data_IF_979684761172
#
_entry.id   IF_979684761172
#
_cell.length_a   1.000
_cell.length_b   1.000
_cell.length_c   1.000
_cell.angle_alpha   90.00
_cell.angle_beta   90.00
_cell.angle_gamma   90.00
#
_symmetry.space_group_name_H-M   'P 1'
#
loop_
_entity.id
_entity.type
_entity.pdbx_description
1 polymer ?
#
# COMPACT_ATOMS: atom_id res chain seq x y z
N UNK A 1 27.24 21.74 2.82
CA UNK A 1 27.11 20.09 3.83
C UNK A 1 26.91 19.39 2.73
N UNK A 2 28.13 18.28 3.42
CA UNK A 2 28.87 16.86 2.99
C UNK A 2 27.58 16.46 2.80
N UNK A 3 27.68 15.24 1.37
CA UNK A 3 26.56 14.48 1.48
C UNK A 3 27.18 12.90 1.57
N UNK A 4 26.61 12.42 1.91
CA UNK A 4 26.51 11.03 2.50
C UNK A 4 25.95 9.85 1.96
N UNK A 5 26.54 9.08 1.01
CA UNK A 5 25.44 7.93 0.00
C UNK A 5 25.52 6.99 1.23
N UNK A 6 24.61 6.36 0.95
CA UNK A 6 24.02 4.67 1.66
C UNK A 6 23.25 3.84 0.51
N UNK A 7 23.67 2.72 0.38
CA UNK A 7 23.00 1.87 -0.15
C UNK A 7 22.41 1.03 0.44
N UNK A 8 21.26 0.85 -0.53
CA UNK A 8 20.10 0.09 0.44
C UNK A 8 20.26 -1.10 -0.83
N UNK A 9 20.23 -2.22 -0.25
CA UNK A 9 19.47 -3.69 -0.76
C UNK A 9 18.52 -3.54 -1.60
N UNK A 10 17.77 -4.22 -2.50
CA UNK A 10 16.88 -5.18 -3.01
C UNK A 10 16.26 -5.49 -1.84
N UNK A 11 14.58 -5.38 -1.53
CA UNK A 11 13.73 -5.62 -0.83
C UNK A 11 13.07 -7.32 -0.99
N UNK A 12 12.87 -8.16 -0.03
CA UNK A 12 11.82 -9.00 0.00
C UNK A 12 12.71 -10.25 0.33
N UNK A 13 11.82 -11.66 0.02
CA UNK A 13 11.82 -12.55 1.18
C UNK A 13 13.10 -13.48 0.25
N UNK A 14 14.40 -14.15 0.83
CA UNK A 14 15.52 -14.68 0.79
C UNK A 14 15.15 -15.78 -0.59
N UNK A 15 13.90 -16.78 -0.54
CA UNK A 15 13.73 -17.41 -0.98
C UNK A 15 13.26 -17.27 -2.41
N UNK A 16 12.90 -15.43 -2.69
CA UNK A 16 12.83 -15.87 -4.17
C UNK A 16 14.04 -14.93 -5.03
N UNK A 17 14.10 -15.08 -6.16
CA UNK A 17 15.01 -14.49 -6.94
C UNK A 17 14.43 -13.20 -7.39
N UNK A 18 13.35 -13.19 -7.28
CA UNK A 18 12.71 -11.77 -7.42
C UNK A 18 13.33 -10.44 -6.32
N UNK A 19 13.50 -9.99 -6.60
CA UNK A 19 13.55 -8.61 -5.42
C UNK A 19 13.22 -7.13 -5.77
N UNK A 20 12.77 -6.85 -4.92
CA UNK A 20 12.14 -5.09 -5.12
C UNK A 20 12.90 -3.93 -5.33
N UNK A 21 13.00 -2.92 -6.30
CA UNK A 21 14.44 -2.59 -6.48
C UNK A 21 13.58 -0.70 -6.54
N UNK A 22 12.37 -0.58 -6.79
CA UNK A 22 11.25 0.72 -6.75
C UNK A 22 10.48 0.53 -6.17
N UNK A 23 9.99 1.88 -5.60
CA UNK A 23 8.75 1.92 -4.72
C UNK A 23 7.52 1.39 -5.69
N UNK A 24 6.78 0.56 -5.22
CA UNK A 24 5.38 -0.33 -6.20
C UNK A 24 4.26 1.14 -6.12
N UNK A 25 3.99 1.24 -7.57
CA UNK A 25 2.89 2.33 -7.65
C UNK A 25 2.09 1.01 -8.55
N UNK A 26 0.96 0.61 -7.86
CA UNK A 26 0.36 -0.46 -9.05
C UNK A 26 -1.34 0.23 -8.48
N UNK A 27 -1.86 -0.86 -9.46
CA UNK A 27 -3.62 -0.47 -9.57
C UNK A 27 -4.21 -1.98 -9.67
N UNK A 28 -5.01 -2.44 -9.15
CA UNK A 28 -5.51 -3.68 -9.48
C UNK A 28 -6.63 -3.37 -10.39
N UNK A 29 -7.05 -4.24 -11.25
CA UNK A 29 -8.17 -4.17 -12.29
C UNK A 29 -8.33 -3.66 -13.31
N UNK A 30 -6.23 -3.04 -14.55
CA UNK A 30 -6.53 -2.13 -14.73
C UNK A 30 -7.47 -2.45 -16.39
N UNK A 31 -8.46 -3.34 -16.13
CA UNK A 31 -9.29 -3.75 -17.68
C UNK A 31 -10.11 -2.81 -17.71
N UNK A 32 -10.34 -2.00 -18.76
CA UNK A 32 -11.36 -1.13 -19.56
C UNK A 32 -12.10 -1.25 -20.86
N UNK A 33 -12.68 -0.65 -21.21
CA UNK A 33 -13.40 -1.08 -22.57
C UNK A 33 -12.65 -0.85 -23.56
N UNK A 34 -11.57 0.24 -23.74
CA UNK A 34 -10.50 0.21 -24.78
C UNK A 34 -9.30 -0.21 -23.56
N UNK A 35 -8.96 -1.40 -23.87
CA UNK A 35 -7.67 -1.84 -23.01
C UNK A 35 -6.71 -1.17 -23.49
N UNK A 36 -6.03 -0.39 -24.77
CA UNK A 36 -5.03 0.12 -25.20
C UNK A 36 -4.68 1.61 -24.18
N UNK A 37 -5.86 2.62 -24.41
CA UNK A 37 -6.01 3.97 -23.96
C UNK A 37 -5.66 3.91 -22.39
N UNK A 38 -6.39 2.74 -21.58
CA UNK A 38 -6.55 2.65 -20.72
C UNK A 38 -5.12 2.36 -19.72
N UNK A 39 -4.56 1.02 -20.85
CA UNK A 39 -3.29 1.13 -19.61
C UNK A 39 -2.27 1.84 -20.29
N UNK A 40 -1.95 3.08 -21.36
CA UNK A 40 -1.32 4.31 -21.63
C UNK A 40 -1.74 5.33 -20.50
N UNK A 41 -3.02 5.25 -19.93
CA UNK A 41 -3.46 6.55 -19.25
C UNK A 41 -3.05 5.86 -18.10
N UNK A 42 -2.74 4.87 -17.52
CA UNK A 42 -1.84 4.28 -16.06
C UNK A 42 -0.88 4.89 -16.20
N UNK A 43 0.07 4.23 -17.06
CA UNK A 43 1.43 4.37 -17.27
C UNK A 43 1.69 6.33 -17.43
N UNK A 44 0.81 6.85 -18.20
CA UNK A 44 0.49 8.88 -17.55
C UNK A 44 0.54 9.15 -16.41
N UNK A 45 -0.48 8.40 -15.45
CA UNK A 45 -0.74 8.88 -14.33
C UNK A 45 0.27 8.16 -13.38
N UNK A 46 1.47 7.64 -13.76
CA UNK A 46 2.54 7.15 -13.02
C UNK A 46 2.58 5.98 -12.28
N UNK A 47 1.80 5.22 -12.68
CA UNK A 47 1.70 3.60 -12.52
C UNK A 47 2.82 3.06 -12.86
N UNK A 48 3.54 2.31 -12.09
CA UNK A 48 5.23 1.41 -12.75
C UNK A 48 4.44 -0.22 -13.07
N UNK A 49 3.53 -0.45 -11.95
CA UNK A 49 2.99 -1.97 -11.80
C UNK A 49 1.33 -2.23 -12.02
N UNK A 50 1.25 -3.23 -12.88
CA UNK A 50 -0.47 -3.41 -12.92
C UNK A 50 -0.65 -4.83 -12.23
N UNK A 51 -1.94 -4.69 -12.15
CA UNK A 51 -2.41 -6.44 -11.51
C UNK A 51 -3.57 -6.13 -12.74
N UNK A 52 -3.65 -7.29 -13.72
CA UNK A 52 -4.98 -7.71 -14.13
C UNK A 52 -5.72 -8.43 -13.33
N UNK A 53 -7.01 -7.94 -13.40
CA UNK A 53 -7.67 -8.08 -12.59
C UNK A 53 -8.77 -9.46 -13.43
N UNK A 54 -9.99 -9.37 -12.63
CA UNK A 54 -11.09 -9.93 -13.11
C UNK A 54 -11.58 -9.58 -14.78
N UNK A 55 -11.55 -10.43 -15.44
CA UNK A 55 -12.07 -10.12 -16.97
C UNK A 55 -12.12 -11.64 -17.40
N UNK A 56 -12.56 -11.20 -18.91
CA UNK A 56 -13.07 -12.66 -19.76
C UNK A 56 -11.14 -12.68 -20.05
N UNK A 57 -11.33 -13.64 -20.86
CA UNK A 57 -9.64 -14.33 -21.30
C UNK A 57 -9.39 -13.24 -22.44
N UNK A 58 -9.96 -13.04 -23.10
CA UNK A 58 -9.64 -12.10 -24.23
C UNK A 58 -8.82 -10.71 -23.42
N UNK A 59 -9.67 -10.24 -22.30
CA UNK A 59 -9.09 -8.90 -22.16
C UNK A 59 -7.89 -8.75 -21.56
N UNK A 60 -8.13 -10.26 -20.70
CA UNK A 60 -6.65 -10.57 -20.00
C UNK A 60 -5.70 -10.57 -20.77
N UNK A 61 -5.62 -11.17 -22.09
CA UNK A 61 -4.40 -11.20 -22.72
C UNK A 61 -4.04 -9.80 -23.57
N UNK A 62 -5.95 -9.10 -23.98
CA UNK A 62 -5.24 -7.76 -24.31
C UNK A 62 -4.41 -6.80 -23.66
N UNK A 63 -4.89 -6.82 -22.25
CA UNK A 63 -3.74 -6.06 -21.05
C UNK A 63 -2.48 -6.88 -21.28
N UNK A 64 -2.39 -7.75 -21.38
CA UNK A 64 -0.27 -8.11 -21.73
C UNK A 64 0.02 -7.43 -22.71
N UNK A 65 -0.49 -7.60 -23.78
CA UNK A 65 -0.06 -6.87 -25.38
C UNK A 65 -0.06 -5.37 -25.21
N UNK A 66 -0.74 -4.64 -24.29
CA UNK A 66 -0.88 -3.32 -23.88
C UNK A 66 0.42 -2.87 -23.05
N UNK A 67 0.49 -3.49 -22.06
CA UNK A 67 1.00 -3.44 -21.24
C UNK A 67 2.80 -3.93 -21.43
N UNK A 68 3.11 -4.97 -22.47
CA UNK A 68 4.43 -4.70 -23.45
C UNK A 68 4.57 -3.49 -24.41
N UNK A 69 3.31 -3.22 -24.99
CA UNK A 69 3.73 -1.85 -25.93
C UNK A 69 3.94 -1.03 -25.19
N UNK A 70 3.47 -0.22 -24.17
CA UNK A 70 3.87 0.31 -23.61
C UNK A 70 4.58 0.92 -22.49
N UNK A 71 4.85 -0.33 -22.31
CA UNK A 71 6.47 -0.53 -21.09
C UNK A 71 6.07 -0.26 -19.67
N UNK A 72 5.25 -0.76 -19.22
CA UNK A 72 4.53 -1.09 -18.36
C UNK A 72 4.44 -2.32 -17.45
N UNK A 73 4.93 -2.94 -16.10
CA UNK A 73 5.01 -4.05 -15.67
C UNK A 73 3.92 -4.24 -15.07
N UNK A 74 3.73 -5.48 -15.40
CA UNK A 74 2.28 -6.06 -14.82
C UNK A 74 2.48 -7.89 -14.18
N UNK A 75 1.61 -7.70 -12.90
CA UNK A 75 1.13 -8.63 -12.67
C UNK A 75 -0.19 -9.75 -13.00
N UNK A 76 0.43 -10.54 -13.76
CA UNK A 76 -0.71 -11.70 -14.03
C UNK A 76 -1.33 -12.53 -13.21
N UNK A 77 -2.89 -12.04 -13.87
CA UNK A 77 -4.22 -13.35 -13.50
C UNK A 77 -5.18 -13.57 -14.01
N UNK A 78 -5.88 -14.85 -14.41
CA UNK A 78 -6.68 -14.98 -15.39
C UNK A 78 -7.00 -16.24 -14.43
N UNK A 79 -8.37 -15.94 -14.47
CA UNK A 79 -9.04 -16.93 -13.42
C UNK A 79 -9.52 -18.06 -14.13
N UNK A 80 -9.83 -17.98 -15.40
CA UNK A 80 -9.91 -18.66 -16.22
C UNK A 80 -9.38 -19.98 -16.45
N UNK A 81 -7.50 -19.63 -15.89
CA UNK A 81 -7.19 -20.52 -16.67
C UNK A 81 -5.68 -20.99 -14.84
N UNK A 82 -5.92 -20.24 -14.01
CA UNK A 82 -5.26 -20.66 -13.04
C UNK A 82 -5.20 -19.48 -11.94
N UNK A 83 -5.04 -19.62 -10.67
CA UNK A 83 -5.30 -18.93 -9.67
C UNK A 83 -6.60 -18.75 -8.80
N UNK A 84 -7.51 -18.06 -8.24
CA UNK A 84 -8.30 -18.33 -7.23
C UNK A 84 -8.83 -17.01 -6.35
N UNK A 85 -10.06 -17.13 -6.36
CA UNK A 85 -10.57 -15.82 -5.28
C UNK A 85 -11.08 -16.28 -3.82
N UNK A 86 -11.15 -15.36 -3.07
CA UNK A 86 -10.97 -15.80 -1.37
C UNK A 86 -12.36 -16.90 -1.17
N UNK A 87 -13.42 -17.10 -1.54
CA UNK A 87 -14.56 -17.99 -1.26
C UNK A 87 -14.58 -19.00 -2.97
N UNK A 88 -13.67 -19.39 -3.68
CA UNK A 88 -14.08 -20.18 -4.36
C UNK A 88 -12.78 -21.37 -4.20
N UNK A 89 -13.48 -22.35 -4.26
CA UNK A 89 -12.52 -23.35 -3.98
C UNK A 89 -13.57 -24.10 -5.20
N UNK A 90 -13.13 -24.01 -6.26
CA UNK A 90 -13.85 -24.84 -7.34
C UNK A 90 -12.90 -26.60 -6.59
N UNK A 91 -13.76 -27.47 -6.65
CA UNK A 91 -13.09 -28.80 -6.11
C UNK A 91 -12.15 -29.12 -6.82
N UNK A 92 -12.04 -28.95 -7.88
CA UNK A 92 -10.93 -29.20 -9.13
C UNK A 92 -9.48 -28.25 -8.73
N UNK A 93 -8.60 -28.73 -8.37
CA UNK A 93 -7.37 -28.42 -8.29
C UNK A 93 -6.88 -27.40 -10.14
N UNK A 94 -6.77 -26.54 -10.05
CA UNK A 94 -5.99 -26.37 -11.41
C UNK A 94 -4.79 -27.50 -11.97
N UNK A 95 -4.85 -27.42 -13.04
CA UNK A 95 -4.13 -28.38 -13.75
C UNK A 95 -2.76 -27.79 -13.67
N UNK A 96 -1.74 -28.93 -13.11
CA UNK A 96 -0.41 -28.43 -13.31
C UNK A 96 0.25 -27.46 -15.13
N UNK A 97 -0.61 -28.45 -15.60
CA UNK A 97 0.08 -28.65 -16.87
C UNK A 97 -0.27 -27.03 -17.74
N UNK A 98 -1.50 -26.14 -17.48
CA UNK A 98 -2.39 -25.32 -18.01
C UNK A 98 -1.20 -24.28 -17.46
N UNK A 99 -0.91 -24.31 -15.49
CA UNK A 99 -0.12 -23.13 -15.36
C UNK A 99 1.08 -23.36 -15.87
N UNK A 100 1.99 -24.88 -16.05
CA UNK A 100 3.28 -24.56 -16.78
C UNK A 100 2.59 -24.23 -18.10
N UNK A 101 2.04 -24.02 -18.93
CA UNK A 101 2.30 -23.74 -20.26
C UNK A 101 2.02 -22.24 -20.53
N UNK A 102 0.84 -21.96 -19.46
CA UNK A 102 0.89 -20.13 -19.32
C UNK A 102 1.64 -19.57 -19.40
N UNK A 103 2.85 -20.20 -18.31
CA UNK A 103 3.79 -19.34 -17.54
C UNK A 103 5.01 -19.20 -18.21
N UNK A 104 5.11 -20.40 -19.11
CA UNK A 104 5.92 -20.34 -20.28
C UNK A 104 5.88 -19.52 -21.15
N UNK A 105 4.66 -19.33 -22.01
CA UNK A 105 4.34 -17.94 -22.89
C UNK A 105 4.47 -16.76 -22.50
N UNK A 106 4.11 -17.03 -21.47
CA UNK A 106 4.27 -15.43 -20.61
C UNK A 106 6.19 -15.01 -20.11
N UNK A 107 6.41 -16.08 -19.99
CA UNK A 107 8.33 -15.88 -19.79
C UNK A 107 8.77 -15.26 -20.58
N UNK A 108 8.14 -15.10 -22.03
CA UNK A 108 9.10 -14.58 -23.29
C UNK A 108 8.17 -12.79 -23.02
N UNK A 109 7.31 -12.56 -22.75
CA UNK A 109 7.00 -11.15 -22.09
C UNK A 109 7.76 -10.19 -21.00
N UNK A 110 8.74 -9.40 -22.08
CA UNK A 110 9.30 -8.38 -21.27
C UNK A 110 8.74 -8.02 -19.49
N UNK A 111 7.91 -7.60 -20.12
CA UNK A 111 6.64 -6.75 -19.08
C UNK A 111 5.35 -7.98 -18.14
N UNK A 112 5.75 -8.91 -18.31
CA UNK A 112 4.94 -9.84 -17.20
C UNK A 112 6.05 -10.06 -16.10
N UNK A 113 5.58 -9.21 -14.70
CA UNK A 113 7.00 -9.79 -14.20
C UNK A 113 6.32 -10.75 -12.61
N UNK A 114 5.05 -11.04 -12.78
CA UNK A 114 4.90 -11.76 -11.68
C UNK A 114 3.54 -12.21 -12.08
N UNK A 115 3.08 -12.90 -10.83
CA UNK A 115 1.71 -13.80 -11.40
C UNK A 115 1.08 -13.75 -9.82
N UNK A 116 -0.29 -13.34 -9.74
CA UNK A 116 -1.63 -13.08 -8.57
C UNK A 116 -1.96 -14.64 -8.47
N UNK A 117 -1.41 -15.19 -7.48
CA UNK A 117 -1.78 -16.72 -7.49
C UNK A 117 -3.15 -17.08 -6.77
N UNK A 118 -3.62 -15.88 -5.36
CA UNK A 118 -4.88 -15.92 -5.03
C UNK A 118 -5.05 -14.31 -4.58
N UNK A 119 -6.62 -14.37 -4.91
CA UNK A 119 -6.98 -13.08 -3.87
C UNK A 119 -7.64 -13.69 -2.85
N UNK A 120 -7.22 -12.64 -1.66
CA UNK A 120 -7.64 -13.08 -0.44
C UNK A 120 -8.22 -14.09 0.04
N UNK A 121 -7.22 -15.37 0.33
CA UNK A 121 -7.73 -16.37 0.63
C UNK A 121 -7.79 -16.41 2.30
N UNK A 122 -8.86 -16.93 2.85
CA UNK A 122 -9.31 -16.88 3.76
C UNK A 122 -9.54 -18.28 4.92
N UNK A 123 -8.66 -19.24 3.99
CA UNK A 123 -8.76 -20.20 4.95
C UNK A 123 -7.11 -20.73 4.63
N UNK A 124 -7.06 -21.85 5.30
CA UNK A 124 -5.19 -22.17 5.63
C UNK A 124 -5.11 -23.21 4.36
N UNK A 125 -6.44 -24.29 3.87
CA UNK A 125 -6.06 -24.51 2.57
C UNK A 125 -5.89 -23.95 1.26
N UNK A 126 -6.47 -22.41 1.54
CA UNK A 126 -5.84 -21.47 0.27
C UNK A 126 -5.16 -21.34 0.27
N UNK A 127 -4.09 -21.00 1.49
CA UNK A 127 -2.76 -21.06 1.76
C UNK A 127 -1.61 -21.70 0.66
N UNK A 128 -1.98 -22.92 0.87
CA UNK A 128 -1.50 -24.11 0.70
C UNK A 128 -1.92 -24.81 -0.77
N UNK A 129 -3.10 -24.00 -1.54
CA UNK A 129 -3.31 -24.22 -2.57
C UNK A 129 -2.32 -23.26 -3.85
N UNK A 130 -2.43 -21.64 -3.02
CA UNK A 130 -1.43 -20.30 -3.49
C UNK A 130 -0.08 -20.79 -3.37
N UNK A 131 0.85 -21.60 -2.15
CA UNK A 131 1.82 -22.23 -2.21
C UNK A 131 2.00 -22.96 -3.36
N UNK A 132 0.97 -23.82 -3.75
CA UNK A 132 1.19 -25.38 -4.51
C UNK A 132 1.54 -24.78 -6.16
N UNK A 133 0.36 -23.23 -6.53
CA UNK A 133 0.82 -22.76 -7.53
C UNK A 133 2.08 -21.82 -7.66
N UNK A 134 2.20 -21.33 -6.51
CA UNK A 134 3.48 -20.70 -6.84
C UNK A 134 4.92 -21.44 -7.01
N UNK A 135 5.06 -22.29 -6.32
CA UNK A 135 5.91 -23.53 -6.04
C UNK A 135 6.21 -24.04 -8.01
N UNK A 136 4.93 -24.38 -8.64
CA UNK A 136 4.68 -24.69 -10.09
C UNK A 136 5.16 -23.98 -11.22
N UNK A 137 4.37 -21.94 -10.66
CA UNK A 137 5.50 -21.04 -11.45
C UNK A 137 6.54 -20.78 -11.14
N UNK A 138 7.07 -21.07 -10.08
CA UNK A 138 8.71 -20.97 -10.11
C UNK A 138 10.09 -21.85 -10.45
N UNK A 139 9.29 -23.04 -10.90
CA UNK A 139 10.16 -23.69 -11.71
C UNK A 139 10.10 -23.61 -12.79
N UNK A 140 9.48 -22.72 -13.81
CA UNK A 140 9.20 -22.89 -15.06
C UNK A 140 9.67 -21.04 -14.72
N UNK A 141 9.42 -20.49 -14.02
CA UNK A 141 10.21 -18.84 -13.94
C UNK A 141 10.85 -18.13 -12.73
N UNK A 142 11.58 -18.97 -12.13
CA UNK A 142 12.31 -18.48 -11.07
C UNK A 142 12.75 -16.94 -10.72
N UNK A 143 12.37 -16.25 -11.61
CA UNK A 143 12.34 -14.88 -11.54
C UNK A 143 10.95 -14.40 -11.39
N UNK A 144 10.31 -14.84 -11.14
CA UNK A 144 8.85 -14.32 -11.59
C UNK A 144 8.73 -13.73 -9.92
N UNK A 145 7.63 -12.82 -9.63
CA UNK A 145 6.74 -12.20 -8.45
C UNK A 145 5.66 -13.01 -8.18
N UNK A 146 5.74 -13.88 -7.06
CA UNK A 146 4.67 -14.37 -6.66
C UNK A 146 3.69 -13.40 -5.93
N UNK A 147 2.54 -12.85 -6.55
CA UNK A 147 1.67 -12.15 -5.71
C UNK A 147 0.43 -12.52 -4.90
N UNK A 148 0.25 -12.33 -3.96
CA UNK A 148 -1.51 -12.68 -2.86
C UNK A 148 -1.50 -11.65 -2.17
N UNK A 149 -3.04 -11.14 -1.87
CA UNK A 149 -3.03 -9.91 -1.13
C UNK A 149 -3.74 -10.95 0.36
N UNK A 150 -3.59 -10.74 1.38
CA UNK A 150 -4.60 -10.74 2.72
C UNK A 150 -5.21 -9.50 2.88
N UNK A 151 -6.90 -10.50 3.41
CA UNK A 151 -7.60 -9.64 3.16
C UNK A 151 -8.18 -8.39 4.44
N UNK A 152 -8.84 -7.81 4.57
CA UNK A 152 -8.79 -6.57 5.86
C UNK A 152 -9.58 -7.43 6.86
N UNK A 153 -9.60 -7.05 8.23
CA UNK A 153 -10.00 -7.70 9.04
C UNK A 153 -11.57 -7.71 9.45
N UNK A 154 -12.16 -6.51 8.66
CA UNK A 154 -13.67 -6.51 8.65
C UNK A 154 -14.40 -7.57 7.28
N UNK A 155 -13.59 -8.64 6.60
CA UNK A 155 -13.62 -9.61 5.89
C UNK A 155 -14.19 -10.72 6.67
N UNK A 156 -15.59 -11.43 6.59
CA UNK A 156 -16.35 -12.39 7.43
C UNK A 156 -15.26 -13.80 7.18
N UNK A 157 -13.69 -13.75 7.54
CA UNK A 157 -13.25 -15.05 7.49
C UNK A 157 -13.67 -15.91 8.64
N UNK A 158 -13.78 -17.23 8.48
CA UNK A 158 -14.20 -17.97 10.15
C UNK A 158 -13.12 -18.50 10.93
N UNK A 159 -11.90 -17.24 11.15
CA UNK A 159 -10.93 -17.07 11.59
C UNK A 159 -10.92 -15.86 12.50
N UNK A 160 -10.88 -14.95 12.44
CA UNK A 160 -10.64 -13.99 13.02
C UNK A 160 -11.70 -13.22 13.96
N UNK A 161 -12.63 -13.94 14.43
CA UNK A 161 -13.29 -13.31 15.60
C UNK A 161 -12.36 -13.68 16.98
N UNK A 162 -12.80 -12.16 17.53
CA UNK A 162 -12.10 -12.00 18.84
C UNK A 162 -9.88 -12.13 18.73
N UNK A 163 -9.44 -11.00 17.79
CA UNK A 163 -8.05 -10.94 17.59
C UNK A 163 -7.11 -12.31 16.45
N UNK A 164 -7.74 -13.53 16.37
CA UNK A 164 -7.57 -14.35 15.31
C UNK A 164 -7.04 -13.20 14.27
N UNK A 165 -7.31 -12.01 13.78
CA UNK A 165 -6.61 -11.77 12.81
C UNK A 165 -5.18 -11.94 12.45
N UNK A 166 -4.48 -11.21 13.78
CA UNK A 166 -3.12 -11.48 13.24
C UNK A 166 -2.54 -12.71 13.59
N UNK A 167 -3.27 -14.10 14.07
CA UNK A 167 -2.86 -14.98 13.88
C UNK A 167 -2.91 -15.52 12.89
N UNK A 168 -4.11 -15.47 12.06
CA UNK A 168 -4.78 -15.56 10.23
C UNK A 168 -3.80 -15.13 9.73
N UNK A 169 -3.24 -13.63 9.75
CA UNK A 169 -2.09 -12.99 9.35
C UNK A 169 -1.08 -14.13 9.33
N UNK A 170 -0.51 -14.39 10.16
CA UNK A 170 0.75 -14.66 10.83
C UNK A 170 0.49 -16.06 10.00
N UNK A 171 -0.25 -16.91 9.54
CA UNK A 171 -0.58 -18.25 9.39
C UNK A 171 -0.42 -18.16 7.80
N UNK A 172 -1.01 -17.04 7.27
CA UNK A 172 -0.64 -17.10 5.97
C UNK A 172 0.55 -16.70 5.65
N UNK A 173 1.31 -15.65 6.26
CA UNK A 173 2.52 -15.87 5.92
C UNK A 173 3.72 -17.10 5.88
N UNK A 174 3.55 -17.59 7.23
CA UNK A 174 3.96 -19.40 7.42
C UNK A 174 3.77 -20.30 6.36
N UNK A 175 2.93 -20.28 5.88
CA UNK A 175 2.29 -21.39 4.77
C UNK A 175 2.60 -20.99 3.43
N UNK A 176 2.52 -19.56 2.97
CA UNK A 176 2.39 -19.42 1.76
C UNK A 176 3.97 -18.96 1.62
N UNK A 177 4.75 -18.34 2.16
CA UNK A 177 6.17 -17.66 2.19
C UNK A 177 5.94 -16.36 1.37
N UNK A 178 4.94 -15.21 1.50
CA UNK A 178 5.14 -14.58 -0.38
C UNK A 178 6.30 -14.08 -0.16
N UNK A 179 6.72 -13.45 -1.25
CA UNK A 179 8.06 -12.38 -1.19
C UNK A 179 7.57 -10.88 -0.82
N UNK A 180 6.43 -10.49 -0.80
CA UNK A 180 5.83 -9.06 -0.72
C UNK A 180 4.74 -9.79 0.34
N UNK A 181 4.66 -8.91 1.68
CA UNK A 181 3.04 -8.85 2.32
C UNK A 181 2.31 -7.74 1.32
N UNK A 182 0.93 -8.10 1.39
CA UNK A 182 0.04 -6.94 0.80
C UNK A 182 -1.03 -7.54 1.68
N UNK A 183 -1.68 -6.27 1.92
CA UNK A 183 -2.75 -6.17 2.42
C UNK A 183 -4.05 -4.81 1.75
N UNK A 184 -4.99 -5.31 1.87
CA UNK A 184 -6.19 -4.07 1.55
C UNK A 184 -6.89 -3.76 2.70
N UNK A 185 -7.47 -2.39 2.35
CA UNK A 185 -8.35 -1.95 3.18
C UNK A 185 -9.31 -0.90 2.37
N UNK A 186 -10.65 -0.77 3.01
CA UNK A 186 -11.59 -0.05 2.05
C UNK A 186 -12.24 0.86 3.39
N UNK A 187 -11.72 1.81 3.47
CA UNK A 187 -12.85 2.50 4.63
C UNK A 187 -14.26 2.96 4.22
N UNK A 188 -13.88 3.91 2.85
CA UNK A 188 -15.19 5.08 2.56
C UNK A 188 -16.04 3.75 2.11
N UNK A 189 -17.17 3.43 2.64
CA UNK A 189 -18.65 2.67 1.86
C UNK A 189 -18.90 2.38 3.22
N UNK A 190 -20.29 1.56 2.61
CA UNK A 190 -21.34 0.77 3.20
C UNK A 190 -20.70 -0.58 4.06
N UNK A 191 -19.70 -0.98 4.95
CA UNK A 191 -19.11 -2.22 5.35
C UNK A 191 -20.36 -2.64 6.31
N UNK A 192 -21.43 -1.32 6.80
CA UNK A 192 -22.29 -1.74 8.01
C UNK A 192 -23.05 -2.59 8.44
N UNK A 193 -23.51 -3.42 6.87
CA UNK A 193 -23.87 -4.77 7.23
C UNK A 193 -23.07 -6.14 7.24
N UNK A 194 -21.60 -6.25 7.77
CA UNK A 194 -20.95 -7.07 8.27
C UNK A 194 -20.51 -6.81 9.93
N UNK A 195 -20.40 -5.73 10.16
CA UNK A 195 -20.54 -5.35 11.68
C UNK A 195 -21.95 -4.87 12.40
N UNK A 196 -22.84 -5.65 13.06
CA UNK A 196 -24.14 -5.14 13.10
C UNK A 196 -23.80 -4.26 14.37
N UNK A 197 -24.39 -3.27 14.65
CA UNK A 197 -24.04 -2.43 15.76
C UNK A 197 -23.11 -1.18 15.39
N UNK A 198 -22.55 -0.82 14.31
CA UNK A 198 -21.71 0.36 13.75
C UNK A 198 -22.66 1.01 13.13
N UNK A 199 -23.26 1.86 13.60
CA UNK A 199 -23.25 3.29 12.78
C UNK A 199 -21.91 4.20 12.57
N UNK A 200 -21.80 4.42 11.14
CA UNK A 200 -20.92 4.94 10.57
C UNK A 200 -21.04 6.56 10.31
N UNK A 201 -20.67 7.41 10.93
CA UNK A 201 -20.88 8.68 10.81
C UNK A 201 -19.42 8.61 9.42
N UNK A 202 -19.28 10.11 8.62
CA UNK A 202 -18.15 9.91 7.40
C UNK A 202 -16.83 10.32 8.93
N UNK A 203 -16.93 11.02 10.01
CA UNK A 203 -15.94 11.19 10.72
C UNK A 203 -15.26 9.58 11.08
N UNK A 204 -16.00 8.52 11.52
CA UNK A 204 -15.92 7.39 11.97
C UNK A 204 -15.41 6.56 10.70
N UNK A 205 -15.51 6.48 10.06
CA UNK A 205 -15.01 5.99 8.02
C UNK A 205 -13.79 6.08 7.84
N UNK A 206 -12.81 7.18 8.42
CA UNK A 206 -11.11 7.13 8.66
C UNK A 206 -10.75 7.11 9.83
N UNK A 207 -11.47 7.85 10.89
CA UNK A 207 -10.50 8.60 12.01
C UNK A 207 -11.03 7.26 12.95
N UNK A 208 -11.66 6.46 13.04
CA UNK A 208 -12.16 5.22 13.71
C UNK A 208 -12.04 4.62 13.44
N UNK A 209 -12.00 4.30 11.78
CA UNK A 209 -11.37 3.13 10.76
C UNK A 209 -10.69 1.93 11.54
N UNK A 210 -11.06 0.76 11.75
CA UNK A 210 -10.10 -0.26 12.01
C UNK A 210 -8.30 -0.08 10.86
N UNK A 211 -8.79 0.31 9.80
CA UNK A 211 -7.76 0.68 8.89
C UNK A 211 -6.09 1.10 9.53
N UNK A 212 -6.36 1.51 10.40
CA UNK A 212 -5.19 2.29 11.21
C UNK A 212 -4.70 0.65 11.76
N UNK A 213 -5.35 0.21 12.26
CA UNK A 213 -5.06 -1.33 13.36
C UNK A 213 -4.36 -2.42 12.27
N UNK A 214 -5.26 -2.62 11.35
CA UNK A 214 -4.43 -3.39 10.15
C UNK A 214 -3.22 -3.04 9.28
N UNK A 215 -3.15 -1.46 9.44
CA UNK A 215 -2.07 -1.52 9.11
C UNK A 215 -0.64 -1.87 10.01
N UNK A 216 -1.11 -1.10 10.97
CA UNK A 216 -0.44 -2.00 12.59
C UNK A 216 0.22 -3.39 12.81
N UNK A 217 -1.26 -4.16 12.47
CA UNK A 217 -0.50 -5.82 12.02
C UNK A 217 0.04 -5.62 11.25
N UNK A 218 0.33 -5.05 10.06
CA UNK A 218 0.64 -5.99 8.47
C UNK A 218 2.21 -5.24 9.03
N UNK A 219 2.44 -3.88 9.94
CA UNK A 219 3.79 -3.93 9.86
C UNK A 219 4.19 -4.34 10.81
N UNK A 220 3.79 -4.71 12.12
CA UNK A 220 4.65 -5.93 12.60
C UNK A 220 4.63 -7.10 12.57
N UNK A 221 3.95 -7.55 11.81
CA UNK A 221 3.89 -9.13 10.71
C UNK A 221 5.35 -8.94 9.78
N UNK A 222 5.07 -7.86 8.83
CA UNK A 222 6.35 -7.06 7.84
C UNK A 222 7.78 -7.21 8.60
N UNK A 223 7.68 -6.67 9.66
CA UNK A 223 9.13 -6.30 10.74
C UNK A 223 9.72 -7.65 11.30
N UNK A 224 8.19 -8.84 11.58
CA UNK A 224 9.21 -10.07 12.25
C UNK A 224 8.77 -11.14 11.36
N UNK A 225 9.04 -10.74 9.73
CA UNK A 225 9.35 -12.13 9.04
C UNK A 225 10.36 -11.18 7.99
N UNK A 226 10.70 -9.32 7.98
CA UNK A 226 11.65 -9.10 7.44
C UNK A 226 10.96 -8.84 5.92
N UNK A 227 9.81 -8.58 5.53
CA UNK A 227 9.15 -8.49 4.22
C UNK A 227 9.13 -7.20 3.69
N UNK A 228 8.96 -6.51 2.44
CA UNK A 228 8.40 -5.81 2.48
C UNK A 228 6.89 -5.69 2.21
N UNK A 229 6.59 -4.41 2.39
CA UNK A 229 5.24 -4.33 2.85
C UNK A 229 4.42 -3.49 1.94
N UNK A 230 3.05 -3.68 1.64
CA UNK A 230 2.34 -3.28 0.27
C UNK A 230 1.06 -3.16 0.92
N UNK A 231 0.27 -1.58 0.12
CA UNK A 231 -0.95 -1.71 1.05
C UNK A 231 -1.72 -1.13 0.03
N UNK A 232 -3.16 -1.73 -0.46
CA UNK A 232 -4.16 -1.55 -1.34
C UNK A 232 -4.91 -0.38 -0.96
N UNK A 233 -5.16 0.87 -1.31
CA UNK A 233 -5.81 2.53 -0.98
C UNK A 233 -6.91 2.22 -1.61
N UNK A 234 -8.25 2.65 -0.80
CA UNK A 234 -9.40 2.63 -1.63
C UNK A 234 -9.36 4.31 -2.76
N UNK A 235 -9.59 4.16 -3.57
CA UNK A 235 -9.55 5.21 -4.68
C UNK A 235 -10.73 5.60 -5.57
N UNK A 236 -12.05 4.65 -5.60
CA UNK A 236 -13.11 4.37 -6.12
C UNK A 236 -13.90 4.39 -4.60
N UNK A 237 -15.51 4.43 -5.66
CA UNK A 237 -16.64 4.22 -4.64
C UNK A 237 -16.65 2.57 -4.94
N UNK A 238 -16.15 1.57 -3.67
CA UNK A 238 -16.53 -0.26 -3.65
C UNK A 238 -17.85 -0.54 -3.67
N UNK A 239 -18.69 0.29 -2.99
CA UNK A 239 -20.07 0.04 -2.16
C UNK A 239 -21.17 1.27 -2.88
N UNK A 240 -22.34 0.98 -2.67
CA UNK A 240 -22.97 2.15 -2.53
C UNK A 240 -23.27 2.62 -1.51
N UNK A 241 -23.07 3.94 -1.41
CA UNK A 241 -22.45 5.34 0.03
C UNK A 241 -22.90 6.56 -0.54
N UNK A 242 -23.58 6.65 0.07
CA UNK A 242 -23.86 8.29 0.37
C UNK A 242 -22.61 9.41 0.19
N UNK A 243 -21.72 8.74 1.35
CA UNK A 243 -20.29 9.29 1.36
C UNK A 243 -19.45 9.21 -0.43
N UNK A 244 -19.17 11.35 -0.47
CA UNK A 244 -18.68 11.19 -1.69
C UNK A 244 -17.00 11.43 -1.40
N UNK A 245 -16.71 9.79 -2.01
CA UNK A 245 -14.82 9.90 -1.94
C UNK A 245 -14.59 11.23 -2.31
N UNK A 246 -13.33 11.73 -1.77
CA UNK A 246 -12.58 13.25 -2.39
C UNK A 246 -11.02 12.62 -2.58
N UNK A 247 -10.60 13.23 -3.17
CA UNK A 247 -8.77 13.42 -3.65
C UNK A 247 -8.26 12.97 -1.92
N UNK A 248 -8.38 14.24 -1.35
CA UNK A 248 -7.75 14.49 0.16
C UNK A 248 -8.16 13.19 0.67
N UNK A 249 -9.16 12.69 0.71
CA UNK A 249 -9.55 11.16 1.43
C UNK A 249 -8.91 9.84 0.92
N UNK A 250 -7.99 9.97 -0.22
CA UNK A 250 -7.27 9.41 -1.10
C UNK A 250 -5.91 9.47 -0.56
N UNK A 251 -5.48 10.85 -1.05
CA UNK A 251 -4.11 11.14 -0.40
C UNK A 251 -3.77 10.47 1.24
N UNK A 252 -4.85 10.54 1.86
CA UNK A 252 -4.71 10.42 3.49
C UNK A 252 -4.47 9.02 3.25
N UNK A 253 -4.94 7.84 2.68
CA UNK A 253 -4.83 6.41 2.54
C UNK A 253 -3.28 6.50 2.04
N UNK A 254 -2.99 6.86 0.86
CA UNK A 254 -1.59 6.57 0.17
C UNK A 254 -0.49 6.87 1.63
N UNK A 255 -0.82 7.63 2.30
CA UNK A 255 0.30 8.73 2.96
C UNK A 255 0.34 7.82 4.26
N UNK A 256 -1.28 6.93 4.66
CA UNK A 256 -1.19 6.32 5.76
C UNK A 256 -0.40 4.72 5.48
N UNK A 257 -0.64 4.55 4.71
CA UNK A 257 0.32 3.21 3.99
C UNK A 257 2.16 3.55 4.26
N UNK A 258 2.19 4.70 3.89
CA UNK A 258 3.68 4.75 3.94
C UNK A 258 4.37 5.24 5.51
N UNK A 259 3.35 6.01 6.35
CA UNK A 259 3.51 6.24 7.54
C UNK A 259 3.86 4.86 8.26
N UNK A 260 3.07 3.72 8.08
CA UNK A 260 3.30 2.85 8.53
C UNK A 260 4.33 1.90 8.25
N UNK A 261 5.07 2.45 6.84
CA UNK A 261 6.32 2.10 6.53
C UNK A 261 5.98 0.73 4.80
N UNK A 262 5.36 1.17 4.17
CA UNK A 262 4.57 0.51 3.23
C UNK A 262 5.60 0.68 1.70
N UNK A 263 6.29 -0.15 1.08
CA UNK A 263 7.29 -0.45 0.16
C UNK A 263 6.03 -0.21 -1.44
N UNK A 264 5.12 -0.23 -1.13
CA UNK A 264 4.17 0.11 -2.23
C UNK A 264 3.02 0.39 -1.91
N UNK A 265 2.16 1.27 -2.82
CA UNK A 265 0.33 1.18 -2.87
C UNK A 265 -0.47 1.16 -3.97
N UNK A 266 -1.23 0.26 -3.73
CA UNK A 266 -1.75 -0.47 -4.44
C UNK A 266 -3.10 0.30 -4.87
N UNK A 267 -3.81 0.89 -6.27
CA UNK A 267 -4.68 1.13 -6.01
C UNK A 267 -5.83 0.17 -6.49
N UNK A 268 -6.96 1.09 -5.40
CA UNK A 268 -8.07 -0.32 -5.84
C UNK A 268 -9.66 0.67 -5.79
N UNK A 269 -9.58 1.10 -7.15
CA UNK A 269 -9.45 0.65 -8.89
C UNK A 269 -9.63 1.90 -9.79
N UNK A 270 -8.32 1.78 -11.00
CA UNK A 270 -8.47 2.75 -11.41
C UNK A 270 -9.61 3.31 -12.28
N UNK A 271 -10.71 2.45 -12.75
CA UNK A 271 -11.63 2.56 -13.62
C UNK A 271 -12.78 2.83 -13.07
N UNK A 272 -12.58 2.71 -11.30
CA UNK A 272 -14.04 2.95 -10.15
C UNK A 272 -13.98 1.44 -10.57
N UNK A 273 -15.43 1.03 -9.82
CA UNK A 273 -15.38 -0.75 -9.64
C UNK A 273 -15.48 -1.37 -10.66
N UNK A 274 -14.35 -2.71 -10.59
CA UNK A 274 -14.68 -3.65 -11.49
C UNK A 274 -15.33 -4.07 -12.78
N UNK A 275 -14.92 -2.83 -13.89
CA UNK A 275 -15.56 -2.72 -15.22
C UNK A 275 -15.46 -4.70 -15.50
N UNK A 276 -14.21 -5.35 -15.94
CA UNK A 276 -14.12 -6.95 -15.81
C UNK A 276 -14.70 -7.83 -15.60
N UNK A 277 -15.99 -7.11 -14.49
CA UNK A 277 -16.80 -8.25 -13.75
C UNK A 277 -18.34 -7.65 -14.15
N UNK A 278 -18.59 -6.55 -14.33
CA UNK A 278 -19.62 -6.18 -14.79
C UNK A 278 -19.76 -5.04 -15.68
N UNK A 279 -19.27 -5.32 -16.69
CA UNK A 279 -19.27 -4.20 -17.98
C UNK A 279 -20.87 -3.50 -18.22
N UNK A 280 -21.63 -3.74 -17.84
CA UNK A 280 -22.98 -3.81 -18.32
C UNK A 280 -23.65 -2.72 -16.88
N UNK A 281 -22.81 -2.61 -15.91
CA UNK A 281 -23.41 -1.49 -14.89
C UNK A 281 -22.70 -0.27 -14.72
N UNK A 282 -23.54 0.41 -14.30
CA UNK A 282 -23.71 2.21 -14.81
C UNK A 282 -22.78 2.54 -13.75
N UNK A 283 -21.36 2.32 -13.98
CA UNK A 283 -20.45 3.07 -12.70
C UNK A 283 -20.44 4.49 -12.52
N UNK A 284 -20.22 5.09 -11.33
CA UNK A 284 -20.15 6.32 -11.11
C UNK A 284 -18.47 6.65 -11.83
N UNK A 285 -19.12 7.92 -13.15
CA UNK A 285 -17.98 8.20 -14.04
C UNK A 285 -16.81 9.29 -13.56
N UNK A 286 -17.80 9.77 -11.99
CA UNK A 286 -17.25 10.74 -11.10
C UNK A 286 -16.45 9.96 -10.30
N UNK A 287 -15.04 10.78 -9.77
CA UNK A 287 -14.49 10.51 -8.87
C UNK A 287 -13.38 9.69 -9.12
N UNK A 288 -13.10 9.03 -10.25
CA UNK A 288 -11.64 7.89 -10.09
C UNK A 288 -10.76 8.63 -11.35
N UNK A 289 -9.89 7.66 -11.16
CA UNK A 289 -8.51 7.84 -11.76
C UNK A 289 -8.54 8.13 -13.32
N UNK A 290 -9.83 6.97 -13.99
CA UNK A 290 -9.77 6.70 -15.48
C UNK A 290 -11.24 6.68 -15.14
N UNK A 291 -11.85 6.87 -16.47
CA UNK A 291 -13.43 6.21 -16.41
C UNK A 291 -13.35 4.46 -17.18
N UNK A 292 -14.38 4.20 -17.35
CA UNK A 292 -14.32 3.01 -17.49
C UNK A 292 -14.18 2.91 -19.05
N UNK A 293 -14.74 3.61 -19.96
CA UNK A 293 -13.56 3.59 -21.55
C UNK A 293 -12.76 3.76 -21.67
N UNK A 294 -11.40 4.33 -20.27
CA UNK A 294 -9.84 4.38 -20.74
C UNK A 294 -9.66 5.77 -20.30
N UNK A 295 -10.63 6.39 -20.40
CA UNK A 295 -10.76 8.31 -20.65
C UNK A 295 -9.81 8.73 -19.06
N UNK A 296 -9.40 10.06 -19.24
CA UNK A 296 -9.06 10.40 -18.17
C UNK A 296 -10.72 10.93 -16.80
N UNK A 297 -10.27 10.48 -15.98
CA UNK A 297 -11.53 10.54 -14.46
C UNK A 297 -10.62 12.05 -13.99
N UNK A 298 -12.02 12.54 -12.98
CA UNK A 298 -11.66 13.60 -12.46
C UNK A 298 -10.20 13.62 -10.95
N UNK A 299 -9.73 12.66 -10.51
CA UNK A 299 -8.74 12.15 -9.81
C UNK A 299 -7.25 11.84 -10.75
N UNK A 300 -7.67 11.98 -12.10
CA UNK A 300 -6.40 12.05 -12.64
C UNK A 300 -4.88 12.58 -12.32
N UNK A 301 -5.45 13.80 -12.75
CA UNK A 301 -3.85 14.81 -12.70
C UNK A 301 -3.89 14.63 -11.51
N UNK A 302 -4.39 14.97 -10.12
CA UNK A 302 -4.04 14.59 -8.42
C UNK A 302 -3.50 13.27 -8.50
N UNK A 303 -3.76 11.91 -9.05
CA UNK A 303 -3.27 11.25 -8.72
C UNK A 303 -2.00 11.22 -9.39
N UNK A 304 -1.64 11.58 -10.68
CA UNK A 304 -0.15 11.58 -10.98
C UNK A 304 0.62 12.06 -10.72
N UNK A 305 0.41 13.65 -10.15
CA UNK A 305 0.94 14.86 -9.08
C UNK A 305 1.33 13.99 -7.66
N UNK A 306 0.74 12.79 -7.21
CA UNK A 306 1.29 12.51 -6.01
C UNK A 306 1.80 11.05 -6.27
N UNK A 307 1.64 10.09 -7.03
CA UNK A 307 2.43 9.49 -8.06
C UNK A 307 3.87 9.79 -8.26
N UNK A 308 4.15 11.16 -8.81
CA UNK A 308 5.17 11.85 -9.39
C UNK A 308 6.40 12.19 -7.75
N UNK A 309 5.33 12.48 -6.91
CA UNK A 309 5.53 12.57 -5.64
C UNK A 309 6.43 11.17 -4.62
N UNK A 310 5.66 10.65 -4.83
CA UNK A 310 6.25 9.02 -4.49
C UNK A 310 7.49 8.33 -5.24
N UNK A 311 7.45 8.67 -6.29
CA UNK A 311 8.76 8.16 -6.98
C UNK A 311 10.07 9.19 -6.76
N UNK A 312 9.73 9.99 -6.33
CA UNK A 312 11.14 11.24 -5.75
C UNK A 312 11.61 10.68 -4.10
N UNK A 313 10.26 10.40 -3.70
CA UNK A 313 10.28 10.15 -1.92
C UNK A 313 11.01 8.23 -1.54
N UNK A 314 11.00 7.71 -2.86
CA UNK A 314 10.80 6.11 -3.18
C UNK A 314 12.17 5.53 -2.52
N UNK A 315 13.19 6.05 -3.58
CA UNK A 315 14.73 5.30 -2.67
C UNK A 315 14.70 5.63 -1.11
N UNK A 316 14.56 6.78 -0.65
CA UNK A 316 14.37 7.33 0.96
C UNK A 316 13.06 6.44 1.29
N UNK A 317 12.67 6.22 0.94
CA UNK A 317 10.42 5.13 1.94
C UNK A 317 11.27 3.44 1.78
N UNK A 318 11.92 3.47 0.92
CA UNK A 318 12.67 1.72 0.22
C UNK A 318 13.65 1.40 1.92
N UNK A 319 14.27 2.85 2.12
CA UNK A 319 15.79 2.23 2.60
C UNK A 319 14.93 2.39 4.20
N UNK A 320 13.62 3.07 4.91
CA UNK A 320 13.62 3.27 5.90
C UNK A 320 12.17 1.92 6.25
N UNK A 321 12.70 1.51 7.79
CA UNK A 321 11.77 0.57 8.33
C UNK A 321 11.21 1.67 9.49
N UNK A 322 9.60 1.05 9.23
CA UNK A 322 8.88 2.13 10.55
C UNK A 322 9.25 1.35 12.12
N UNK A 323 9.29 2.04 13.35
CA UNK A 323 9.42 1.58 14.33
C UNK A 323 8.26 1.88 14.99
N UNK A 324 7.25 3.03 15.33
CA UNK A 324 6.42 3.34 15.32
C UNK A 324 5.08 4.14 14.96
N UNK A 325 4.25 4.24 15.23
CA UNK A 325 3.28 4.97 14.66
C UNK A 325 2.06 6.08 15.97
N UNK A 326 2.56 7.17 16.19
CA UNK A 326 1.87 7.74 17.09
C UNK A 326 0.45 8.57 16.58
N UNK A 327 -0.59 8.72 17.49
CA UNK A 327 -1.75 9.33 17.20
C UNK A 327 -2.01 10.44 18.31
N UNK A 328 -2.94 11.73 17.59
CA UNK A 328 -2.92 12.80 18.29
C UNK A 328 -4.52 11.63 19.39
N UNK A 329 -4.45 12.32 20.52
CA UNK A 329 -5.30 12.19 21.66
C UNK A 329 -6.95 12.24 21.18
N UNK A 330 -7.15 13.06 20.14
CA UNK A 330 -8.10 13.90 19.87
C UNK A 330 -9.30 12.79 19.21
N UNK A 331 -8.49 11.33 18.71
CA UNK A 331 -9.46 10.37 18.00
C UNK A 331 -8.95 8.97 18.39
N UNK A 332 -9.81 8.27 18.66
CA UNK A 332 -9.83 7.35 18.90
C UNK A 332 -9.93 6.06 17.48
N UNK A 333 -8.30 5.92 17.45
CA UNK A 333 -7.91 5.92 16.27
C UNK A 333 -8.57 4.28 15.95
N UNK A 334 -8.94 3.56 16.82
CA UNK A 334 -9.36 1.70 17.04
C UNK A 334 -10.54 1.58 17.16
N UNK A 335 -11.73 2.84 17.73
CA UNK A 335 -12.54 2.78 18.17
C UNK A 335 -13.01 1.75 18.93
N UNK A 336 -14.45 0.85 19.23
CA UNK A 336 -14.33 -0.45 19.88
C UNK A 336 -13.48 -1.25 19.40
N UNK A 337 -12.58 -1.49 18.78
CA UNK A 337 -11.57 -2.82 18.62
C UNK A 337 -10.62 -2.53 19.44
N UNK A 338 -10.22 -1.22 19.63
CA UNK A 338 -9.07 -0.81 20.67
C UNK A 338 -8.73 -1.38 21.59
N UNK A 339 -9.79 -2.38 22.46
CA UNK A 339 -8.87 -2.87 23.66
C UNK A 339 -8.58 -4.45 22.80
N UNK A 340 -9.28 -5.16 21.83
CA UNK A 340 -8.71 -6.39 21.60
C UNK A 340 -7.22 -5.90 20.54
N UNK A 341 -6.51 -4.65 20.17
CA UNK A 341 -5.45 -4.87 19.57
C UNK A 341 -4.62 -3.96 19.93
N UNK A 342 -5.00 -3.11 21.81
CA UNK A 342 -4.27 -2.60 22.39
C UNK A 342 -2.93 -3.09 22.31
N UNK A 343 -2.44 -4.12 22.38
CA UNK A 343 -0.58 -4.35 22.42
C UNK A 343 -0.28 -3.84 21.05
N UNK A 344 -1.19 -3.59 20.12
CA UNK A 344 0.03 -2.90 18.45
C UNK A 344 -0.70 -1.26 18.44
N UNK A 345 -0.81 -0.69 19.61
CA UNK A 345 -0.91 0.72 20.03
C UNK A 345 0.50 1.06 20.37
N UNK A 346 0.93 2.23 19.53
CA UNK A 346 2.47 2.74 20.31
C UNK A 346 2.38 3.85 20.53
N UNK A 347 3.10 3.50 22.31
CA UNK A 347 2.69 5.05 23.08
C UNK A 347 3.96 6.16 22.91
N UNK A 348 3.38 7.16 22.98
CA UNK A 348 4.30 8.36 22.41
C UNK A 348 5.52 8.82 23.34
N UNK A 349 5.09 7.94 25.04
CA UNK A 349 6.00 8.14 25.97
C UNK A 349 7.44 7.41 25.78
N UNK A 350 7.14 6.31 24.75
CA UNK A 350 8.44 5.35 24.48
C UNK A 350 9.34 5.87 23.18
N UNK A 351 8.95 7.36 22.38
CA UNK A 351 8.99 7.68 21.99
C UNK A 351 10.82 8.48 22.29
N UNK A 352 11.90 8.14 21.67
CA UNK A 352 12.75 8.95 21.57
C UNK A 352 13.35 10.52 21.11
N UNK A 353 12.27 10.49 20.51
CA UNK A 353 11.95 12.16 19.51
C UNK A 353 11.13 12.52 19.59
N UNK A 354 10.40 12.34 19.80
CA UNK A 354 8.64 13.15 20.09
C UNK A 354 8.64 13.08 21.90
N UNK A 355 8.30 14.35 21.96
CA UNK A 355 7.53 14.82 23.60
C UNK A 355 6.11 14.90 23.63
N UNK A 356 6.27 15.06 24.51
CA UNK A 356 4.35 16.01 24.82
C UNK A 356 2.90 15.43 24.03
N UNK A 357 2.22 15.94 23.74
CA UNK A 357 1.13 15.58 22.54
C UNK A 357 0.95 16.23 21.71
N UNK A 358 0.48 15.36 20.84
CA UNK A 358 0.50 15.06 19.31
C UNK A 358 -0.52 16.54 18.84
N UNK A 359 -0.33 17.48 18.20
CA UNK A 359 -1.28 18.51 17.54
C UNK A 359 -2.54 17.57 16.96
N UNK A 360 -3.71 18.33 17.37
CA UNK A 360 -4.92 17.83 16.93
C UNK A 360 -5.00 17.44 15.46
N UNK A 361 -5.29 15.90 15.28
CA UNK A 361 -5.49 15.08 13.66
C UNK A 361 -4.25 15.42 13.29
N UNK A 362 -3.58 14.65 14.08
CA UNK A 362 -1.63 14.28 13.51
C UNK A 362 -1.48 12.88 13.97
N UNK A 363 -1.05 12.38 12.93
CA UNK A 363 -0.28 10.89 13.10
C UNK A 363 1.14 11.45 12.69
N UNK A 364 2.02 10.78 13.70
CA UNK A 364 3.33 10.43 13.52
C UNK A 364 4.33 8.76 13.25
N UNK A 365 4.52 8.84 12.29
CA UNK A 365 5.25 7.92 11.80
C UNK A 365 6.86 8.18 11.90
N UNK A 366 7.29 6.96 13.17
CA UNK A 366 9.06 7.54 13.47
C UNK A 366 9.51 5.83 12.81
N UNK A 367 10.37 6.13 11.98
CA UNK A 367 10.91 5.32 11.34
C UNK A 367 12.53 5.48 10.96
N UNK A 368 13.18 4.51 10.63
CA UNK A 368 15.12 4.50 10.71
C UNK A 368 15.39 3.96 9.62
N UNK A 369 16.64 4.11 8.87
CA UNK A 369 17.44 3.52 7.91
C UNK A 369 18.21 2.56 8.59
N UNK A 370 19.03 1.27 7.90
CA UNK A 370 20.04 0.39 8.91
C UNK A 370 21.01 0.97 9.04
N UNK A 371 21.31 2.36 9.03
CA UNK A 371 22.76 3.10 9.44
C UNK A 371 22.24 3.90 10.76
N UNK A 372 21.04 4.04 11.09
CA UNK A 372 21.38 4.68 12.40
C UNK A 372 20.53 6.00 12.00
N UNK A 373 19.97 6.34 10.81
CA UNK A 373 19.08 7.60 10.96
C UNK A 373 18.22 7.88 11.00
N UNK A 374 17.72 8.76 12.10
CA UNK A 374 16.04 9.09 12.22
C UNK A 374 15.22 9.69 11.63
N UNK A 375 14.06 9.78 11.02
CA UNK A 375 13.20 9.92 10.11
C UNK A 375 11.65 9.97 11.13
N UNK A 376 10.81 11.18 10.96
CA UNK A 376 9.69 11.74 11.04
C UNK A 376 8.98 11.77 9.85
N UNK A 377 7.92 11.14 9.95
CA UNK A 377 6.54 11.26 8.42
C UNK A 377 5.60 11.84 9.27
N UNK A 378 5.16 13.21 9.19
CA UNK A 378 4.04 13.68 9.75
C UNK A 378 2.93 13.69 9.00
N UNK A 379 1.77 12.75 9.16
CA UNK A 379 0.22 13.06 8.50
C UNK A 379 -1.00 13.85 9.13
N UNK A 380 -1.16 14.42 8.44
CA UNK A 380 -2.49 15.60 8.69
C UNK A 380 -3.57 14.35 8.21
N UNK A 381 -4.43 13.64 9.38
CA UNK A 381 -5.21 13.00 9.22
C UNK A 381 -7.00 13.93 8.89
N UNK A 382 -6.84 15.47 9.12
CA UNK A 382 -7.92 15.95 8.35
C UNK A 382 -8.11 16.09 7.20
N UNK A 383 -9.10 15.96 6.55
CA UNK A 383 -9.31 15.14 5.18
C UNK A 383 -9.82 16.60 4.41
N UNK A 384 -10.28 17.37 5.09
CA UNK A 384 -10.98 18.77 5.00
C UNK A 384 -10.67 20.16 5.47
N UNK A 385 -9.95 20.05 6.03
CA UNK A 385 -8.45 21.55 6.71
C UNK A 385 -7.15 21.19 7.07
N UNK A 386 -6.85 22.23 6.95
CA UNK A 386 -5.06 22.49 6.45
C UNK A 386 -4.90 22.38 8.39
N UNK A 387 -3.54 21.46 8.81
CA UNK A 387 -2.79 21.49 9.59
C UNK A 387 -1.61 22.73 9.41
N UNK A 388 -2.35 23.94 10.42
CA UNK A 388 -0.51 24.64 10.87
C UNK A 388 -0.51 24.37 12.25
N UNK A 389 0.90 23.83 12.25
CA UNK A 389 0.94 23.13 13.95
C UNK A 389 2.16 22.85 14.05
N UNK A 390 3.12 22.92 15.24
CA UNK A 390 4.11 22.37 16.27
C UNK A 390 3.95 20.92 16.38
N UNK A 391 4.71 20.19 16.14
CA UNK A 391 5.24 19.11 16.38
C UNK A 391 6.47 18.96 17.70
N UNK A 392 6.06 18.84 18.86
CA UNK A 392 7.14 18.70 19.56
C UNK A 392 8.11 17.20 19.54
N UNK A 393 9.68 18.18 20.46
CA UNK A 393 10.40 17.01 20.10
C UNK A 393 11.17 16.75 21.38
N UNK A 394 11.59 15.64 21.78
CA UNK A 394 11.95 15.92 23.29
C UNK A 394 13.54 16.16 23.50
N UNK A 395 14.31 17.04 22.47
CA UNK A 395 15.76 17.35 22.35
C UNK A 395 15.56 18.60 21.54
N UNK A 396 16.63 18.88 21.08
CA UNK A 396 17.41 19.68 20.57
C UNK A 396 17.86 19.28 18.94
N UNK A 397 17.54 19.16 17.78
CA UNK A 397 17.37 18.26 16.35
C UNK A 397 17.92 19.38 15.32
N UNK A 398 18.88 18.79 14.40
CA UNK A 398 18.40 19.70 13.13
C UNK A 398 17.49 18.69 12.33
N UNK A 399 16.93 19.50 11.59
CA UNK A 399 15.70 18.96 11.17
C UNK A 399 16.07 19.14 9.22
N UNK A 400 15.92 17.73 8.54
CA UNK A 400 15.95 18.19 7.18
C UNK A 400 15.20 17.56 6.47
N UNK A 401 13.88 18.58 5.71
CA UNK A 401 13.03 17.82 5.06
C UNK A 401 13.56 17.06 3.66
N UNK A 402 12.42 16.04 3.58
CA UNK A 402 12.79 15.07 2.27
C UNK A 402 11.76 15.60 1.22
N UNK A 403 12.80 16.28 0.06
CA UNK A 403 11.33 17.17 -0.99
C UNK A 403 10.80 15.99 -1.40
N UNK A 404 9.68 16.45 -1.75
CA UNK A 404 8.87 15.66 -3.04
C UNK A 404 8.83 16.11 -4.30
N UNK A 405 9.98 17.17 -4.95
CA UNK A 405 10.50 17.66 -5.97
C UNK A 405 11.47 16.85 -6.51
N UNK A 406 12.20 16.42 -5.33
CA UNK A 406 13.45 16.09 -5.97
C UNK A 406 13.90 15.04 -5.53
N UNK A 407 13.56 14.66 -3.93
CA UNK A 407 13.95 13.61 -2.90
C UNK A 407 15.46 14.07 -2.07
N UNK A 408 15.61 14.77 -2.73
CA UNK A 408 16.66 15.75 -1.73
C UNK A 408 16.50 16.35 -0.45
N UNK A 409 17.22 15.95 0.80
CA UNK A 409 17.23 16.37 1.88
C UNK A 409 18.02 18.28 1.92
N UNK A 410 16.69 18.71 2.39
CA UNK A 410 16.79 19.63 2.81
C UNK A 410 16.66 20.65 4.59
N UNK A 411 17.72 21.36 4.75
CA UNK A 411 18.00 22.01 6.43
C UNK A 411 16.41 22.50 6.52
N UNK A 412 15.61 22.09 7.47
CA UNK A 412 14.37 22.84 7.28
C UNK A 412 14.39 23.33 9.10
N UNK A 413 15.29 22.62 9.78
CA UNK A 413 15.19 23.78 11.10
C UNK A 413 17.02 22.95 12.25
N UNK A 414 16.99 24.22 12.60
CA UNK A 414 18.97 23.99 13.36
C UNK A 414 18.50 24.08 14.66
N UNK A 415 19.32 23.13 15.37
CA UNK A 415 19.44 23.39 17.11
C UNK A 415 17.19 23.13 17.55
N UNK A 416 16.53 22.99 16.45
CA UNK A 416 15.32 22.75 17.00
C UNK A 416 14.56 22.29 18.25
N UNK A 417 13.61 22.06 18.56
CA UNK A 417 12.74 21.82 19.72
C UNK A 417 11.25 21.22 19.36
N UNK A 418 11.04 21.55 18.23
CA UNK A 418 9.80 21.15 17.62
C UNK A 418 9.97 21.31 15.74
N UNK A 419 9.16 20.86 15.09
CA UNK A 419 8.76 20.79 14.00
C UNK A 419 7.37 21.24 13.36
N UNK A 420 8.02 22.75 12.85
CA UNK A 420 6.76 23.64 12.18
C UNK A 420 6.22 22.88 11.14
N UNK A 421 4.97 22.85 10.91
CA UNK A 421 4.29 22.12 9.09
C UNK A 421 3.23 22.93 9.25
N UNK A 422 2.96 22.60 7.90
CA UNK A 422 1.55 23.39 7.04
C UNK A 422 1.48 22.39 6.15
N UNK A 423 0.35 21.41 5.96
CA UNK A 423 -0.13 20.56 5.28
C UNK A 423 -1.40 20.87 5.07
N UNK A 424 -1.73 20.48 3.48
CA UNK A 424 -2.69 20.28 3.50
C UNK A 424 -4.09 19.45 3.73
N UNK A 425 -5.13 19.17 3.46
CA UNK A 425 -6.16 18.10 3.99
C UNK A 425 -5.43 16.62 3.23
N UNK A 426 -5.30 16.16 4.44
CA UNK A 426 -4.44 14.57 3.75
C UNK A 426 -3.45 14.28 3.54
N UNK A 427 -2.47 15.44 3.44
CA UNK A 427 -1.23 15.71 3.30
C UNK A 427 -0.12 15.42 4.29
N UNK A 428 1.05 14.49 4.27
CA UNK A 428 2.29 14.44 5.03
C UNK A 428 3.09 15.17 4.70
N UNK A 429 4.42 14.88 5.24
CA UNK A 429 5.43 15.23 4.48
C UNK A 429 6.97 14.68 5.76
N UNK A 430 7.99 14.26 4.89
CA UNK A 430 9.23 13.35 5.29
C UNK A 430 10.06 14.24 6.08
N UNK A 431 10.62 13.76 7.33
CA UNK A 431 11.54 14.90 7.84
C UNK A 431 12.36 13.68 8.34
N UNK A 432 14.12 14.16 7.66
CA UNK A 432 15.18 13.50 8.91
C UNK A 432 15.54 14.03 10.18
N UNK A 433 15.71 13.87 10.97
CA UNK A 433 16.04 14.52 12.17
C UNK A 433 17.21 13.60 13.00
N UNK A 434 18.02 14.82 13.54
CA UNK A 434 19.27 14.20 13.42
C UNK A 434 19.80 15.25 14.93
N UNK A 435 20.45 14.47 15.86
CA UNK A 435 21.02 14.95 17.30
C UNK A 435 22.03 16.30 17.03
N UNK A 436 21.60 17.54 17.86
CA UNK A 436 22.55 19.02 17.20
C UNK A 436 23.48 18.59 17.70
N UNK A 437 24.21 17.55 18.63
CA UNK A 437 25.02 18.07 18.74
C UNK A 437 26.24 17.07 18.46
N UNK A 438 25.59 16.45 16.90
CA UNK A 438 26.31 15.66 15.57
C UNK A 438 26.46 16.74 14.52
N UNK A 439 27.64 15.97 13.85
CA UNK A 439 28.24 16.66 12.48
C UNK A 439 26.53 16.68 11.62
N UNK A 440 26.60 17.88 11.04
CA UNK A 440 25.90 17.94 10.08
C UNK A 440 26.61 17.03 8.88
N UNK A 441 25.30 16.35 7.58
CA UNK A 441 25.23 15.94 6.60
C UNK A 441 23.96 15.83 5.85
N UNK A 442 23.62 15.07 5.12
CA UNK A 442 23.07 14.79 3.68
C UNK A 442 23.17 13.76 3.34
N UNK A 443 21.88 12.76 3.71
CA UNK A 443 21.36 11.23 3.50
C UNK A 443 20.78 10.99 2.63
N UNK A 444 21.59 10.51 1.33
CA UNK A 444 21.46 9.86 -0.01
C UNK A 444 21.15 8.73 -0.14
N UNK A 445 20.20 7.69 -0.39
CA UNK A 445 20.18 6.76 -0.66
C UNK A 445 20.36 5.76 -2.17
N UNK A 446 20.80 5.05 -2.60
CA UNK A 446 20.94 4.23 -3.94
C UNK A 446 20.80 3.03 -3.83
N UNK A 447 20.28 2.05 -4.96
CA UNK A 447 20.26 0.86 -4.87
C UNK A 447 21.35 -0.06 -5.00
N UNK A 448 22.25 -0.54 -4.33
CA UNK A 448 23.00 -1.67 -4.58
C UNK A 448 22.47 -2.53 -6.10
N UNK A 449 23.49 -2.63 -6.99
CA UNK A 449 23.71 -3.70 -8.09
C UNK A 449 23.23 -5.17 -7.54
#
# INVERSE_FOLDING_TARGET
>A
MKSVIYERKPLGNPRFRWKQREFALSTFNCIGKDTDMTIKNCKEAGFNLLEVGWGSHEKVWETVEACEKHGIDLIFQDLSLFSGMMYKHDDRPVDDNVIRETVRKLKEKKHTVGFYVWDEPVYDYLFREARRQSDIILKENPDALMFSVFPPSYNPGPTWDNGKYYDAFEQYIKELEPPVLSMDYYPIGNYCGLYPGLEYTEEMQLDDSPMWLDLAVARNLARKYNLPFWFYYQSCHVYKTDVKITFPMVRMMMYAGALYGAKGLQNYTVTGTCYGLHPETPYPTERTVLIADGTKGDFFDEQKKIHEEFKMLGNTLLALSNRAVYHSSDVKVYGKYGEIYKDFEDNIADSKILSGNLPRRTSVGELCDDYGNDYLFVLNRDFEKELCADVPLSGSFNIYEVSREDGKQGLAGENADKISVSLAPGDAVLFRVQPADEEKFIAEYKISE
#
